data_IF_904959778781
#
_entry.id   IF_904959778781
#
_cell.length_a   1.000
_cell.length_b   1.000
_cell.length_c   1.000
_cell.angle_alpha   90.00
_cell.angle_beta   90.00
_cell.angle_gamma   90.00
#
_symmetry.space_group_name_H-M   'P 1'
#
loop_
_entity.id
_entity.type
_entity.pdbx_description
1 polymer ?
2 polymer ?
3 polymer ?
4 water ?
#
loop_
_entity_poly.entity_id
_entity_poly.type
_entity_poly.pdbx_seq_one_letter_code
_entity_poly.pdbx_strand_id
2 'polydeoxyribonucleotide' '(DC)(DA)(DC)(DT)(DT)(DC)(DC)(DG)(DG)(DT)' ?
3 'polydeoxyribonucleotide' '(DA)(DC)(DC)(DG)(DG)(DA)(DA)(DG)(DT)(DG)' ?
#
# COMPACT_ATOMS: atom_id res chain seq x y z
N UNK A 5 18.65 -2.91 -2.83
CA UNK A 5 19.36 -2.33 -1.70
C UNK A 5 19.29 -3.23 -0.46
N UNK A 6 18.25 -4.05 -0.41
CA UNK A 6 18.07 -4.98 0.70
C UNK A 6 16.93 -4.57 1.63
N UNK A 7 16.63 -3.28 1.66
CA UNK A 7 15.56 -2.77 2.53
C UNK A 7 14.21 -3.38 2.18
N UNK A 8 13.30 -3.39 3.15
CA UNK A 8 11.96 -3.92 2.95
C UNK A 8 11.22 -3.12 1.87
N UNK A 9 10.49 -3.82 1.02
CA UNK A 9 9.74 -3.17 -0.05
C UNK A 9 8.32 -2.82 0.41
N UNK A 10 7.76 -1.77 -0.17
CA UNK A 10 6.47 -1.26 0.23
C UNK A 10 5.37 -2.32 0.14
N UNK A 11 5.39 -3.11 -0.94
CA UNK A 11 4.35 -4.11 -1.14
C UNK A 11 4.35 -5.15 -0.02
N UNK A 12 5.53 -5.54 0.44
CA UNK A 12 5.62 -6.48 1.56
C UNK A 12 5.03 -5.84 2.81
N UNK A 13 5.48 -4.61 3.09
CA UNK A 13 5.02 -3.87 4.25
C UNK A 13 3.49 -3.80 4.30
N UNK A 14 2.88 -3.49 3.16
CA UNK A 14 1.43 -3.34 3.09
C UNK A 14 0.70 -4.67 3.26
N UNK A 15 1.23 -5.73 2.65
CA UNK A 15 0.61 -7.04 2.77
C UNK A 15 0.65 -7.50 4.23
N UNK A 16 1.73 -7.18 4.93
CA UNK A 16 1.86 -7.53 6.34
C UNK A 16 0.77 -6.83 7.16
N UNK A 17 0.62 -5.52 6.95
CA UNK A 17 -0.42 -4.77 7.64
C UNK A 17 -1.79 -5.36 7.34
N UNK A 18 -2.06 -5.59 6.05
CA UNK A 18 -3.35 -6.07 5.60
C UNK A 18 -3.65 -7.50 6.04
N UNK A 19 -2.62 -8.23 6.45
CA UNK A 19 -2.79 -9.61 6.89
C UNK A 19 -3.17 -9.71 8.36
N UNK A 20 -3.31 -8.56 9.02
CA UNK A 20 -3.65 -8.53 10.43
C UNK A 20 -4.88 -7.65 10.66
N UNK A 21 -5.95 -8.26 11.16
CA UNK A 21 -7.20 -7.54 11.40
C UNK A 21 -7.02 -6.43 12.45
N UNK A 22 -5.97 -6.56 13.26
CA UNK A 22 -5.68 -5.57 14.28
C UNK A 22 -5.45 -4.18 13.67
N UNK A 23 -5.02 -4.17 12.41
CA UNK A 23 -4.66 -2.92 11.74
C UNK A 23 -5.80 -2.30 10.95
N UNK A 24 -7.00 -2.87 11.05
CA UNK A 24 -8.15 -2.39 10.29
C UNK A 24 -8.39 -0.91 10.53
N UNK A 25 -7.88 -0.39 11.64
CA UNK A 25 -8.03 1.01 11.98
C UNK A 25 -7.37 1.95 10.99
N UNK A 26 -6.30 1.49 10.35
CA UNK A 26 -5.56 2.33 9.41
C UNK A 26 -5.51 1.76 8.00
N UNK A 27 -5.61 0.43 7.87
CA UNK A 27 -5.60 -0.20 6.55
C UNK A 27 -6.23 -1.59 6.62
N UNK A 28 -7.04 -1.94 5.63
CA UNK A 28 -7.73 -3.22 5.62
C UNK A 28 -8.19 -3.61 4.22
N UNK A 29 -8.27 -4.92 3.98
CA UNK A 29 -8.88 -5.43 2.76
C UNK A 29 -10.35 -5.04 2.77
N UNK A 30 -10.85 -4.64 1.61
CA UNK A 30 -12.22 -4.16 1.52
C UNK A 30 -12.63 -3.97 0.06
N UNK A 31 -13.87 -4.33 -0.26
CA UNK A 31 -14.39 -4.17 -1.61
C UNK A 31 -14.39 -5.47 -2.39
N UNK A 32 -13.25 -6.17 -2.37
CA UNK A 32 -13.13 -7.44 -3.06
C UNK A 32 -12.14 -7.38 -4.21
N UNK A 33 -11.78 -8.55 -4.72
CA UNK A 33 -10.84 -8.67 -5.82
C UNK A 33 -9.58 -7.83 -5.59
N UNK A 34 -8.92 -8.09 -4.47
CA UNK A 34 -7.64 -7.46 -4.18
C UNK A 34 -7.74 -6.01 -3.76
N UNK A 35 -8.94 -5.47 -3.66
CA UNK A 35 -9.12 -4.09 -3.26
C UNK A 35 -8.90 -3.90 -1.77
N UNK A 36 -8.20 -2.82 -1.42
CA UNK A 36 -8.01 -2.44 -0.03
C UNK A 36 -8.09 -0.93 0.11
N UNK A 37 -8.28 -0.46 1.35
CA UNK A 37 -8.40 0.96 1.60
C UNK A 37 -7.51 1.39 2.78
N UNK A 38 -6.88 2.55 2.64
CA UNK A 38 -6.16 3.16 3.75
C UNK A 38 -7.14 3.98 4.59
N UNK A 39 -7.77 3.34 5.55
CA UNK A 39 -8.76 4.00 6.39
C UNK A 39 -8.14 5.13 7.21
N UNK A 40 -6.82 5.11 7.33
CA UNK A 40 -6.09 6.20 7.96
C UNK A 40 -4.75 6.38 7.25
N UNK A 41 -4.76 7.12 6.14
CA UNK A 41 -3.57 7.28 5.28
C UNK A 41 -2.37 7.87 6.03
N UNK A 42 -2.63 8.86 6.88
CA UNK A 42 -1.57 9.50 7.65
C UNK A 42 -0.86 8.49 8.54
N UNK A 43 -1.64 7.65 9.21
CA UNK A 43 -1.07 6.63 10.10
C UNK A 43 -0.21 5.64 9.32
N UNK A 44 -0.75 5.13 8.22
CA UNK A 44 -0.02 4.18 7.39
C UNK A 44 1.30 4.78 6.94
N UNK A 45 1.26 6.05 6.53
CA UNK A 45 2.45 6.74 6.06
C UNK A 45 3.47 6.88 7.20
N UNK A 46 2.97 7.11 8.40
CA UNK A 46 3.84 7.23 9.58
C UNK A 46 4.56 5.92 9.85
N UNK A 47 3.80 4.82 9.83
CA UNK A 47 4.37 3.50 10.07
C UNK A 47 5.40 3.16 9.01
N UNK A 48 5.09 3.51 7.77
CA UNK A 48 5.98 3.25 6.64
C UNK A 48 7.28 4.02 6.82
N UNK A 49 7.16 5.29 7.20
CA UNK A 49 8.32 6.13 7.44
C UNK A 49 9.19 5.57 8.55
N UNK A 50 8.57 5.28 9.69
CA UNK A 50 9.28 4.73 10.84
C UNK A 50 9.95 3.40 10.46
N UNK A 51 9.21 2.56 9.75
CA UNK A 51 9.72 1.25 9.35
C UNK A 51 10.87 1.38 8.36
N UNK A 52 10.91 2.51 7.65
CA UNK A 52 11.88 2.70 6.58
C UNK A 52 13.00 3.68 6.96
N UNK A 53 12.83 4.35 8.09
CA UNK A 53 13.82 5.31 8.58
C UNK A 53 13.72 6.66 7.86
N UNK A 54 12.51 6.99 7.42
CA UNK A 54 12.24 8.28 6.78
C UNK A 54 11.15 9.00 7.56
N UNK A 55 11.55 9.83 8.54
CA UNK A 55 10.61 10.47 9.47
C UNK A 55 9.69 11.50 8.81
N UNK A 56 10.13 12.10 7.71
CA UNK A 56 9.34 13.10 7.01
C UNK A 56 8.41 12.49 5.97
N UNK A 57 8.12 11.20 6.13
CA UNK A 57 7.21 10.50 5.23
C UNK A 57 5.77 10.93 5.48
N UNK A 58 4.99 11.02 4.41
CA UNK A 58 3.57 11.36 4.52
C UNK A 58 2.80 10.68 3.41
N UNK A 59 1.49 10.90 3.36
CA UNK A 59 0.66 10.23 2.36
C UNK A 59 0.99 10.69 0.95
N UNK A 60 1.41 11.95 0.81
CA UNK A 60 1.80 12.48 -0.49
C UNK A 60 2.90 11.63 -1.10
N UNK A 61 3.93 11.36 -0.30
CA UNK A 61 5.08 10.58 -0.75
C UNK A 61 4.75 9.10 -0.85
N UNK A 62 3.97 8.60 0.11
CA UNK A 62 3.57 7.20 0.12
C UNK A 62 2.73 6.87 -1.12
N UNK A 63 1.74 7.72 -1.41
CA UNK A 63 0.88 7.49 -2.56
C UNK A 63 1.70 7.51 -3.85
N UNK A 64 2.75 8.33 -3.89
CA UNK A 64 3.62 8.37 -5.05
C UNK A 64 4.29 7.01 -5.25
N UNK A 65 4.66 6.39 -4.14
CA UNK A 65 5.27 5.06 -4.18
C UNK A 65 4.25 4.06 -4.70
N UNK A 66 3.00 4.22 -4.30
CA UNK A 66 1.93 3.34 -4.76
C UNK A 66 1.74 3.52 -6.26
N UNK A 67 1.77 4.76 -6.72
CA UNK A 67 1.59 5.06 -8.14
C UNK A 67 2.74 4.46 -8.96
N UNK A 68 3.91 4.41 -8.36
CA UNK A 68 5.09 3.81 -8.99
C UNK A 68 4.84 2.31 -9.26
N UNK A 69 3.99 1.70 -8.43
CA UNK A 69 3.65 0.30 -8.60
C UNK A 69 2.68 0.07 -9.77
N UNK A 70 2.04 1.13 -10.25
CA UNK A 70 1.12 1.01 -11.37
C UNK A 70 1.85 0.44 -12.59
N UNK A 71 3.03 0.97 -12.86
CA UNK A 71 3.82 0.57 -14.02
C UNK A 71 4.33 -0.87 -13.87
N UNK A 72 4.40 -1.35 -12.64
CA UNK A 72 4.89 -2.70 -12.37
C UNK A 72 3.74 -3.71 -12.33
N UNK A 73 2.52 -3.21 -12.53
CA UNK A 73 1.33 -4.05 -12.49
C UNK A 73 1.16 -4.77 -11.15
N UNK A 74 1.75 -4.21 -10.10
CA UNK A 74 1.61 -4.76 -8.77
C UNK A 74 0.40 -4.13 -8.07
N UNK A 75 0.03 -2.94 -8.51
CA UNK A 75 -1.13 -2.25 -7.94
C UNK A 75 -1.82 -1.37 -8.95
N UNK A 76 -3.05 -0.99 -8.63
CA UNK A 76 -3.79 -0.02 -9.43
C UNK A 76 -4.73 0.75 -8.52
N UNK A 77 -5.23 1.86 -9.02
CA UNK A 77 -6.12 2.71 -8.23
C UNK A 77 -7.58 2.30 -8.43
N UNK A 78 -8.35 2.37 -7.36
CA UNK A 78 -9.79 2.24 -7.47
C UNK A 78 -10.30 3.64 -7.80
N UNK A 79 -10.51 3.89 -9.08
CA UNK A 79 -10.85 5.24 -9.55
C UNK A 79 -12.10 5.77 -8.87
N UNK A 80 -11.99 6.95 -8.28
CA UNK A 80 -13.12 7.64 -7.69
C UNK A 80 -13.39 7.27 -6.25
N UNK A 81 -12.67 6.27 -5.74
CA UNK A 81 -12.88 5.82 -4.36
C UNK A 81 -11.71 6.24 -3.48
N UNK A 82 -11.99 7.17 -2.57
CA UNK A 82 -10.94 7.79 -1.77
C UNK A 82 -10.09 6.78 -1.00
N UNK A 83 -8.78 6.89 -1.15
CA UNK A 83 -7.82 6.08 -0.40
C UNK A 83 -7.93 4.58 -0.70
N UNK A 84 -8.60 4.24 -1.79
CA UNK A 84 -8.82 2.85 -2.14
C UNK A 84 -7.95 2.42 -3.31
N UNK A 85 -7.11 1.41 -3.07
CA UNK A 85 -6.23 0.88 -4.10
C UNK A 85 -6.56 -0.59 -4.36
N UNK A 86 -5.78 -1.23 -5.22
CA UNK A 86 -6.05 -2.60 -5.62
C UNK A 86 -4.75 -3.35 -5.83
N UNK A 87 -4.57 -4.44 -5.09
CA UNK A 87 -3.36 -5.25 -5.18
C UNK A 87 -3.50 -6.29 -6.29
N UNK A 88 -2.51 -6.36 -7.17
CA UNK A 88 -2.52 -7.31 -8.27
C UNK A 88 -1.52 -8.43 -7.98
N UNK A 89 -2.03 -9.56 -7.47
CA UNK A 89 -1.18 -10.66 -7.08
C UNK A 89 -0.58 -11.38 -8.28
N UNK A 90 -1.32 -11.43 -9.38
CA UNK A 90 -0.79 -12.01 -10.61
C UNK A 90 0.42 -11.20 -11.04
N UNK A 91 0.32 -9.88 -10.92
CA UNK A 91 1.41 -8.99 -11.25
C UNK A 91 2.58 -9.17 -10.31
N UNK A 92 2.30 -9.27 -9.02
CA UNK A 92 3.34 -9.51 -8.03
C UNK A 92 4.09 -10.79 -8.37
N UNK A 93 3.35 -11.83 -8.75
CA UNK A 93 3.94 -13.11 -9.10
C UNK A 93 4.82 -12.99 -10.33
N UNK A 94 4.35 -12.24 -11.32
CA UNK A 94 5.11 -12.04 -12.56
C UNK A 94 6.37 -11.23 -12.32
N UNK A 95 6.40 -10.50 -11.20
CA UNK A 95 7.57 -9.71 -10.85
C UNK A 95 8.65 -10.59 -10.21
N UNK A 96 8.23 -11.71 -9.64
CA UNK A 96 9.16 -12.64 -9.00
C UNK A 96 9.87 -13.49 -10.05
#
# INVERSE_FOLDING_TARGET
SMKGSGQIQLWQFLLELLADRANAGCIAWEGGHGEFKLTDPDEVARRWGERKSKPNMNYDKLSRALRYYYDKNIMSKVHGKRYAYRFDFQGLAQACQPPPAH
#
